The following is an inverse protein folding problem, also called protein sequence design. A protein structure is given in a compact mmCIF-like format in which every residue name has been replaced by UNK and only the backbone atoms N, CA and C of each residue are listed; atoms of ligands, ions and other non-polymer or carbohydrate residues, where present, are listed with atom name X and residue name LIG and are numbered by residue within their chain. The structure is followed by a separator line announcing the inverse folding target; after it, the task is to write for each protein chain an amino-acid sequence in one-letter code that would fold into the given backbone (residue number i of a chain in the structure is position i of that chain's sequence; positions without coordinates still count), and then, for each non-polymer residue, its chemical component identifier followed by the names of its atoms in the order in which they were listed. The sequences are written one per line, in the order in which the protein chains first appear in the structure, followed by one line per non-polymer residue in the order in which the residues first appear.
data_IF_188676962486
#
_entry.id   IF_188676962486
#
_cell.length_a   1.000
_cell.length_b   1.000
_cell.length_c   1.000
_cell.angle_alpha   90.00
_cell.angle_beta   90.00
_cell.angle_gamma   90.00
#
_symmetry.space_group_name_H-M   'P 1'
#
loop_
_entity.id
_entity.type
_entity.pdbx_description
1 polymer ?
#
# COMPACT_ATOMS: atom_id res chain seq x y z
N UNK A 1 14.48 -2.25 -68.58
CA UNK A 1 12.75 -2.46 -68.01
C UNK A 1 12.83 -3.56 -66.51
N UNK A 2 12.82 -2.38 -65.65
CA UNK A 2 11.86 -3.11 -64.50
C UNK A 2 12.92 -4.50 -63.22
N UNK A 3 13.09 -4.06 -62.33
CA UNK A 3 12.72 -3.52 -60.41
C UNK A 3 13.47 -3.68 -59.53
N UNK A 4 13.61 -2.10 -58.83
CA UNK A 4 14.01 -2.58 -57.51
C UNK A 4 12.68 -3.30 -56.88
N UNK A 5 13.10 -4.25 -55.67
CA UNK A 5 12.04 -4.53 -55.20
C UNK A 5 13.15 -5.04 -53.75
N UNK A 6 12.40 -3.95 -52.18
CA UNK A 6 12.85 -3.82 -51.25
C UNK A 6 12.44 -5.30 -50.24
N UNK A 7 13.12 -5.26 -49.53
CA UNK A 7 12.59 -6.27 -48.17
C UNK A 7 12.06 -5.24 -47.21
N UNK A 8 10.71 -5.61 -46.79
CA UNK A 8 10.06 -4.91 -45.87
C UNK A 8 10.09 -5.50 -44.75
N UNK A 9 10.18 -4.91 -43.43
CA UNK A 9 10.16 -5.31 -41.82
C UNK A 9 8.73 -5.83 -41.47
N UNK A 10 8.98 -6.66 -40.41
CA UNK A 10 7.78 -6.49 -39.73
C UNK A 10 6.77 -6.34 -39.41
N UNK A 11 6.19 -8.08 -39.32
CA UNK A 11 4.64 -7.94 -38.53
C UNK A 11 3.55 -9.03 -39.18
N UNK A 12 3.65 -9.83 -38.25
CA UNK A 12 2.29 -11.13 -37.80
C UNK A 12 2.65 -11.67 -37.19
N UNK A 13 2.13 -11.81 -35.51
CA UNK A 13 0.94 -12.45 -34.88
C UNK A 13 0.46 -13.20 -35.38
N UNK A 14 0.51 -14.21 -34.11
CA UNK A 14 -0.41 -15.62 -33.98
C UNK A 14 -1.37 -15.31 -34.62
N UNK A 15 -1.51 -17.14 -34.85
CA UNK A 15 -2.84 -17.13 -35.28
C UNK A 15 -3.10 -19.10 -34.87
N UNK A 16 -3.38 -18.97 -33.98
CA UNK A 16 -3.58 -20.48 -33.13
C UNK A 16 -4.66 -20.82 -33.77
N UNK A 17 -4.77 -22.45 -34.46
CA UNK A 17 -5.67 -22.79 -35.37
C UNK A 17 -6.21 -24.10 -33.85
N UNK A 18 -7.60 -23.22 -33.86
CA UNK A 18 -8.17 -24.38 -32.71
C UNK A 18 -9.31 -24.93 -33.12
N UNK A 19 -9.28 -26.46 -33.61
CA UNK A 19 -10.01 -26.55 -34.20
C UNK A 19 -11.12 -27.18 -33.39
N UNK A 20 -12.01 -26.37 -33.87
CA UNK A 20 -13.53 -27.00 -33.06
C UNK A 20 -14.79 -27.74 -33.71
N UNK A 21 -14.42 -29.33 -33.52
CA UNK A 21 -15.28 -30.11 -33.80
C UNK A 21 -15.91 -30.95 -32.84
N UNK A 22 -17.75 -30.66 -32.84
CA UNK A 22 -18.24 -30.88 -31.96
C UNK A 22 -19.53 -30.51 -32.01
N UNK A 23 -20.52 -30.48 -32.64
CA UNK A 23 -22.41 -29.81 -32.21
C UNK A 23 -22.81 -31.20 -31.51
N UNK A 24 -22.98 -30.47 -30.23
CA UNK A 24 -23.99 -31.43 -29.92
C UNK A 24 -25.31 -30.43 -29.14
N UNK A 25 -26.40 -31.06 -30.12
CA UNK A 25 -27.80 -30.15 -29.77
C UNK A 25 -28.10 -30.76 -28.03
N UNK A 26 -28.33 -30.30 -27.33
CA UNK A 26 -28.76 -30.29 -26.12
C UNK A 26 -28.93 -29.19 -24.79
N UNK A 27 -29.90 -29.09 -24.04
CA UNK A 27 -30.49 -27.95 -23.50
C UNK A 27 -29.26 -27.73 -22.18
N UNK A 28 -29.72 -26.47 -21.90
CA UNK A 28 -28.74 -25.71 -21.21
C UNK A 28 -27.19 -25.81 -20.47
N UNK A 29 -26.69 -25.04 -20.65
CA UNK A 29 -25.36 -25.33 -20.73
C UNK A 29 -25.20 -23.34 -20.72
N UNK A 30 -25.63 -22.73 -19.81
CA UNK A 30 -24.57 -21.52 -19.43
C UNK A 30 -23.10 -21.73 -19.40
N UNK A 31 -22.47 -21.96 -20.34
CA UNK A 31 -21.02 -21.65 -20.78
C UNK A 31 -20.62 -20.22 -19.29
N UNK A 32 -20.40 -20.85 -18.66
CA UNK A 32 -19.70 -20.19 -16.96
C UNK A 32 -18.44 -20.05 -17.93
N UNK A 33 -18.44 -18.73 -18.81
CA UNK A 33 -17.17 -18.34 -18.87
C UNK A 33 -16.25 -18.30 -17.06
N UNK A 34 -15.25 -19.38 -16.95
CA UNK A 34 -14.66 -19.18 -15.75
C UNK A 34 -14.46 -18.26 -15.41
N UNK A 35 -15.11 -17.40 -14.40
CA UNK A 35 -14.20 -16.26 -14.02
C UNK A 35 -13.40 -17.05 -13.44
N UNK A 36 -12.15 -16.48 -14.16
CA UNK A 36 -10.53 -17.32 -13.80
C UNK A 36 -10.70 -15.64 -12.37
N UNK A 37 -10.90 -15.99 -11.38
CA UNK A 37 -11.30 -15.19 -10.25
C UNK A 37 -10.02 -15.03 -9.44
N UNK A 38 -9.39 -13.79 -10.03
CA UNK A 38 -8.16 -13.53 -8.65
C UNK A 38 -8.27 -14.63 -7.64
N UNK A 39 -6.93 -14.95 -7.15
CA UNK A 39 -6.83 -15.58 -5.26
C UNK A 39 -7.59 -14.34 -4.37
N UNK A 40 -8.98 -14.42 -3.94
CA UNK A 40 -8.92 -13.18 -2.96
C UNK A 40 -8.32 -13.43 -1.44
N UNK A 41 -8.14 -12.36 -1.25
CA UNK A 41 -8.10 -12.20 0.43
C UNK A 41 -7.72 -13.10 1.33
N UNK A 42 -9.45 -13.54 1.41
CA UNK A 42 -9.59 -14.85 1.47
C UNK A 42 -9.07 -16.20 1.79
N UNK A 43 -8.80 -16.42 0.77
CA UNK A 43 -7.65 -17.58 0.18
C UNK A 43 -6.41 -17.53 1.12
N UNK A 44 -5.82 -16.41 0.72
CA UNK A 44 -4.41 -16.48 1.56
C UNK A 44 -4.49 -15.83 2.90
N UNK A 45 -5.29 -15.56 3.20
CA UNK A 45 -5.37 -15.55 5.03
C UNK A 45 -6.14 -17.36 5.29
N UNK A 46 -6.79 -17.95 4.87
CA UNK A 46 -6.82 -19.08 5.10
C UNK A 46 -5.46 -20.09 4.49
N UNK A 47 -5.00 -19.89 3.86
CA UNK A 47 -3.52 -20.56 3.66
C UNK A 47 -2.32 -19.55 4.74
N UNK A 48 -2.69 -18.83 5.09
CA UNK A 48 -2.00 -18.04 6.42
C UNK A 48 -2.33 -18.76 7.58
N UNK A 49 -3.21 -19.14 7.32
CA UNK A 49 -3.73 -20.11 9.13
C UNK A 49 -3.59 -21.15 9.20
N UNK A 50 -3.68 -21.96 8.03
CA UNK A 50 -2.65 -23.19 7.74
C UNK A 50 -1.47 -23.05 7.92
N UNK A 51 -0.65 -22.36 7.11
CA UNK A 51 0.71 -22.75 7.03
C UNK A 51 1.34 -22.09 8.85
N UNK A 52 0.77 -20.79 9.06
CA UNK A 52 1.51 -19.95 10.42
C UNK A 52 0.50 -19.79 11.78
N UNK A 53 -0.70 -20.36 11.42
CA UNK A 53 -1.30 -20.04 12.50
C UNK A 53 -2.36 -18.63 12.17
N UNK A 54 -2.03 -18.13 11.30
CA UNK A 54 -2.53 -16.34 10.85
C UNK A 54 -1.64 -15.29 11.34
N UNK A 55 -0.46 -15.87 11.79
CA UNK A 55 0.84 -14.90 12.19
C UNK A 55 1.65 -14.60 11.35
N UNK A 56 1.47 -12.98 10.49
CA UNK A 56 1.88 -12.40 8.96
C UNK A 56 3.84 -12.27 9.74
N UNK A 57 3.30 -11.94 10.89
CA UNK A 57 5.27 -12.03 11.13
C UNK A 57 6.10 -12.92 11.94
N UNK A 58 5.59 -14.18 11.48
CA UNK A 58 6.07 -15.21 12.30
C UNK A 58 7.45 -15.38 11.57
N UNK A 59 8.33 -15.71 12.71
CA UNK A 59 9.87 -16.42 12.75
C UNK A 59 10.57 -16.96 13.58
N UNK A 60 10.00 -18.66 13.48
CA UNK A 60 10.39 -19.78 14.42
C UNK A 60 11.59 -19.93 14.03
N UNK A 61 12.63 -19.71 13.24
CA UNK A 61 13.97 -20.34 12.67
C UNK A 61 14.09 -21.72 12.51
N UNK A 62 12.62 -22.07 11.69
CA UNK A 62 12.57 -23.22 11.08
C UNK A 62 12.94 -23.15 9.21
N UNK A 63 13.97 -21.47 8.74
CA UNK A 63 14.03 -21.51 7.55
C UNK A 63 13.50 -20.91 6.83
N UNK A 64 11.50 -20.63 7.52
CA UNK A 64 10.81 -20.04 6.56
C UNK A 64 10.68 -18.59 7.60
N UNK A 65 9.92 -17.26 6.79
CA UNK A 65 9.35 -16.77 7.39
C UNK A 65 7.78 -16.02 6.79
N UNK A 66 7.30 -15.05 7.84
CA UNK A 66 5.71 -14.64 7.59
C UNK A 66 4.69 -15.51 7.14
N UNK A 67 3.81 -15.29 7.26
CA UNK A 67 2.16 -15.85 7.13
C UNK A 67 2.07 -16.96 6.29
N UNK A 68 3.29 -16.46 5.26
CA UNK A 68 2.99 -17.54 4.08
C UNK A 68 4.36 -18.78 4.02
N UNK A 69 4.98 -18.39 4.89
CA UNK A 69 6.41 -19.45 5.06
C UNK A 69 6.72 -19.45 4.19
N UNK A 70 7.40 -18.37 3.68
CA UNK A 70 8.20 -17.80 2.32
C UNK A 70 9.86 -18.46 3.15
N UNK A 71 10.52 -19.01 2.49
CA UNK A 71 11.95 -19.46 2.44
C UNK A 71 12.21 -17.72 1.91
N UNK A 72 13.69 -17.59 2.29
CA UNK A 72 14.63 -16.20 1.64
C UNK A 72 14.91 -16.26 0.37
N UNK A 73 15.03 -17.80 -0.30
CA UNK A 73 15.57 -17.87 -1.48
C UNK A 73 14.46 -17.27 -2.68
N UNK A 74 13.03 -17.48 -2.02
CA UNK A 74 12.09 -17.22 -2.88
C UNK A 74 11.12 -16.25 -2.81
N UNK A 75 11.91 -15.73 -1.37
CA UNK A 75 11.04 -14.10 -0.99
C UNK A 75 12.16 -13.15 -2.03
N UNK A 76 13.64 -13.31 -2.37
CA UNK A 76 14.76 -12.42 -2.84
C UNK A 76 13.80 -12.69 -4.25
N UNK A 77 13.87 -14.01 -4.78
CA UNK A 77 13.78 -13.93 -6.44
C UNK A 77 11.91 -14.04 -6.83
N UNK A 78 11.25 -13.10 -5.75
CA UNK A 78 9.90 -12.93 -6.59
C UNK A 78 9.87 -11.54 -6.26
N UNK A 79 11.15 -10.79 -5.61
CA UNK A 79 11.16 -9.25 -5.63
C UNK A 79 10.49 -8.68 -3.98
N UNK A 80 10.86 -9.59 -3.35
CA UNK A 80 9.81 -9.02 -1.76
C UNK A 80 11.22 -8.47 -1.02
N UNK A 81 12.26 -8.40 -1.88
CA UNK A 81 13.14 -7.25 -0.81
C UNK A 81 12.85 -5.69 -1.23
N UNK A 82 12.11 -5.28 -1.88
CA UNK A 82 11.63 -3.89 -2.68
C UNK A 82 10.65 -3.44 -1.39
N UNK A 83 9.85 -4.64 -0.27
CA UNK A 83 8.89 -4.22 0.81
C UNK A 83 9.72 -4.59 2.12
N UNK A 84 10.64 -5.47 2.24
CA UNK A 84 11.34 -5.72 3.39
C UNK A 84 12.27 -6.84 3.48
N UNK A 85 13.46 -6.91 3.69
CA UNK A 85 14.81 -7.72 4.04
C UNK A 85 14.11 -9.44 4.10
N UNK A 86 13.18 -9.31 5.06
CA UNK A 86 12.83 -10.55 5.22
C UNK A 86 11.17 -10.78 5.04
N UNK A 87 11.14 -11.81 4.66
CA UNK A 87 9.04 -12.05 4.04
C UNK A 87 8.06 -11.44 5.89
N UNK A 88 9.06 -12.01 7.44
CA UNK A 88 7.95 -11.75 8.40
C UNK A 88 8.45 -10.17 9.44
N UNK A 89 9.54 -9.32 8.12
CA UNK A 89 9.05 -8.37 8.45
C UNK A 89 8.21 -6.90 7.67
N UNK A 90 7.81 -7.89 6.17
CA UNK A 90 6.50 -7.01 5.27
C UNK A 90 5.29 -7.13 6.44
N UNK A 91 4.75 -6.26 5.49
CA UNK A 91 3.13 -6.72 6.06
C UNK A 91 2.21 -7.93 6.02
N UNK A 92 1.36 -7.80 5.72
CA UNK A 92 0.52 -8.72 5.15
C UNK A 92 0.28 -8.53 3.29
N UNK A 93 0.30 -7.39 3.20
CA UNK A 93 -0.41 -7.25 2.24
C UNK A 93 0.39 -7.66 1.00
N UNK A 94 1.78 -6.39 1.09
CA UNK A 94 2.81 -7.00 0.79
C UNK A 94 3.53 -8.74 0.67
N UNK A 95 3.33 -8.96 1.94
CA UNK A 95 3.80 -10.86 2.04
C UNK A 95 2.65 -11.26 0.37
N UNK A 96 1.45 -11.07 0.45
CA UNK A 96 0.33 -11.87 -0.96
C UNK A 96 0.83 -11.04 -2.07
N UNK A 97 1.48 -9.88 -1.94
CA UNK A 97 1.50 -9.21 -3.62
C UNK A 97 2.82 -9.94 -3.99
N UNK A 98 4.04 -10.39 -3.05
CA UNK A 98 5.13 -11.42 -3.15
C UNK A 98 4.11 -13.27 -3.87
N UNK A 99 3.10 -13.48 -3.00
CA UNK A 99 2.61 -15.04 -3.00
C UNK A 99 2.37 -14.85 -4.41
N UNK A 100 1.54 -14.24 -5.27
CA UNK A 100 0.88 -13.87 -5.98
C UNK A 100 1.78 -13.96 -7.85
N UNK A 101 3.12 -13.57 -7.46
CA UNK A 101 4.36 -13.52 -8.18
C UNK A 101 4.60 -15.17 -7.84
N UNK A 102 4.77 -15.38 -6.71
CA UNK A 102 4.77 -17.15 -6.58
C UNK A 102 4.02 -18.15 -7.18
N UNK A 103 2.82 -17.64 -7.20
CA UNK A 103 1.35 -18.11 -7.32
C UNK A 103 1.12 -18.18 -9.20
N UNK A 104 1.57 -17.01 -9.62
CA UNK A 104 2.34 -16.74 -11.00
C UNK A 104 3.09 -18.09 -12.07
N UNK A 105 4.04 -17.75 -10.97
CA UNK A 105 5.25 -19.20 -11.72
C UNK A 105 5.13 -20.43 -11.23
N UNK A 106 4.34 -20.61 -9.96
CA UNK A 106 4.66 -22.48 -10.00
C UNK A 106 3.08 -22.78 -9.54
N UNK A 107 2.55 -21.85 -9.42
CA UNK A 107 0.94 -22.55 -9.27
C UNK A 107 1.08 -22.73 -7.23
N UNK A 108 -0.53 -23.10 -7.28
CA UNK A 108 -0.57 -23.31 -6.25
C UNK A 108 0.39 -24.88 -5.31
N UNK A 109 0.98 -25.13 -6.32
CA UNK A 109 2.48 -26.37 -5.98
C UNK A 109 3.02 -25.48 -4.91
N UNK A 110 3.14 -24.54 -4.49
CA UNK A 110 4.23 -23.71 -3.82
C UNK A 110 3.99 -23.94 -2.50
N UNK A 111 2.59 -24.03 -2.34
CA UNK A 111 1.69 -24.39 -0.60
C UNK A 111 1.10 -25.87 -0.84
N UNK A 112 1.83 -26.90 -1.01
CA UNK A 112 1.58 -28.39 -1.54
C UNK A 112 0.45 -28.52 -0.48
N UNK A 113 0.54 -28.81 0.84
CA UNK A 113 0.03 -29.40 1.83
C UNK A 113 -1.00 -28.63 2.47
N UNK A 114 -0.98 -27.37 2.69
CA UNK A 114 -1.79 -26.56 2.89
C UNK A 114 -3.04 -26.05 1.68
N UNK A 115 -2.75 -25.62 0.68
CA UNK A 115 -3.41 -25.47 -0.57
C UNK A 115 -4.74 -26.79 -1.14
N UNK A 116 -3.54 -27.95 -0.96
CA UNK A 116 -4.55 -29.16 -1.52
C UNK A 116 -5.78 -29.72 -0.21
N UNK A 117 -5.41 -29.32 0.87
CA UNK A 117 -6.54 -29.39 2.27
C UNK A 117 -7.57 -28.26 1.92
N UNK A 118 -7.00 -27.23 1.70
CA UNK A 118 -7.87 -26.42 1.60
C UNK A 118 -8.71 -25.98 0.54
N UNK A 119 -8.17 -26.78 -0.47
CA UNK A 119 -9.12 -27.15 -2.11
C UNK A 119 -8.94 -25.64 -3.16
N UNK A 120 -7.32 -24.92 -2.41
CA UNK A 120 -7.22 -23.52 -2.98
C UNK A 120 -6.84 -23.89 -4.92
N UNK A 121 -7.69 -23.36 -5.54
CA UNK A 121 -7.68 -23.03 -7.47
C UNK A 121 -7.58 -21.79 -8.05
N UNK A 122 -7.99 -20.81 -7.58
CA UNK A 122 -7.90 -19.46 -7.83
C UNK A 122 -6.41 -19.12 -8.61
N UNK A 123 -7.00 -18.27 -9.73
CA UNK A 123 -5.54 -18.13 -10.74
C UNK A 123 -4.92 -16.94 -9.78
N UNK A 124 -3.91 -16.42 -10.06
CA UNK A 124 -2.90 -15.51 -9.63
C UNK A 124 -3.61 -14.06 -10.26
N UNK A 125 -2.84 -12.97 -9.72
CA UNK A 125 -3.66 -11.81 -10.46
C UNK A 125 -2.27 -10.76 -9.70
N UNK A 126 -2.44 -9.98 -10.98
CA UNK A 126 -1.70 -8.34 -10.98
C UNK A 126 -1.68 -7.81 -9.80
N UNK A 127 -1.61 -7.94 -8.17
CA UNK A 127 -2.17 -6.54 -7.59
C UNK A 127 -1.07 -5.98 -6.34
N UNK A 128 -0.97 -4.74 -6.53
CA UNK A 128 -0.01 -3.79 -5.72
C UNK A 128 -0.55 -3.82 -4.40
N UNK A 129 0.76 -3.92 -3.46
CA UNK A 129 0.71 -3.39 -2.08
C UNK A 129 -0.06 -2.14 -1.74
N UNK A 130 -0.76 -1.91 -1.21
CA UNK A 130 -1.46 -0.38 -0.99
C UNK A 130 -0.05 -0.14 -0.10
N UNK A 131 0.18 1.43 -0.90
CA UNK A 131 1.71 1.99 -0.74
C UNK A 131 1.68 2.16 1.10
N UNK A 132 2.31 1.76 1.56
CA UNK A 132 2.66 2.09 2.87
C UNK A 132 2.20 3.45 3.27
N UNK A 133 1.27 3.54 4.28
CA UNK A 133 0.29 4.71 5.23
C UNK A 133 1.75 5.13 5.82
N UNK A 134 2.75 5.88 5.34
CA UNK A 134 3.25 6.70 6.65
C UNK A 134 1.58 7.62 6.93
N UNK A 135 1.78 8.24 8.46
CA UNK A 135 0.13 8.91 8.24
C UNK A 135 0.38 10.33 7.99
N UNK A 136 0.49 10.48 6.84
CA UNK A 136 0.41 11.50 6.08
C UNK A 136 -1.09 12.01 5.73
N UNK A 137 -1.82 12.97 6.94
CA UNK A 137 -2.52 13.82 7.11
C UNK A 137 -2.76 14.51 6.09
N UNK A 138 -3.88 13.78 5.01
CA UNK A 138 -4.36 13.69 3.85
C UNK A 138 -5.62 14.97 4.05
N UNK A 139 -5.23 16.04 4.16
CA UNK A 139 -6.87 17.24 3.94
C UNK A 139 -7.49 17.03 1.83
N UNK A 140 -8.60 16.51 2.59
CA UNK A 140 -8.68 16.22 0.74
C UNK A 140 -8.48 17.26 0.33
N UNK A 141 -8.80 17.99 -1.26
CA UNK A 141 -8.45 19.26 -2.17
C UNK A 141 -9.67 20.35 -1.30
N UNK A 142 -9.12 20.51 -0.49
CA UNK A 142 -9.99 22.05 -0.25
C UNK A 142 -9.45 23.14 -1.16
N UNK A 143 -10.22 23.98 -1.82
CA UNK A 143 -9.42 24.88 -2.39
C UNK A 143 -8.59 25.94 -1.64
N UNK A 144 -7.46 26.63 -2.19
CA UNK A 144 -6.73 26.69 -2.28
C UNK A 144 -7.79 28.72 -1.54
N UNK A 145 -8.00 29.51 -0.88
CA UNK A 145 -7.98 30.38 -0.30
C UNK A 145 -6.90 30.96 -0.06
N UNK A 146 -6.52 31.81 -0.60
CA UNK A 146 -4.99 32.41 -0.23
C UNK A 146 -5.07 32.96 1.23
N UNK A 147 -4.71 32.39 2.27
CA UNK A 147 -4.15 32.87 3.10
C UNK A 147 -3.95 33.82 3.70
N UNK A 148 -4.84 35.20 4.30
CA UNK A 148 -4.16 36.28 4.22
C UNK A 148 -3.28 35.97 5.46
N UNK A 149 -2.20 36.80 5.14
CA UNK A 149 -1.56 36.41 6.96
C UNK A 149 -1.57 35.88 8.22
N UNK A 150 -2.32 34.80 8.24
CA UNK A 150 -2.76 34.34 9.37
C UNK A 150 -1.88 33.59 10.44
N UNK A 151 -0.91 33.67 10.22
CA UNK A 151 0.78 33.57 10.67
C UNK A 151 0.11 34.65 12.39
N UNK A 152 -0.15 35.26 12.32
CA UNK A 152 -0.55 36.32 13.55
C UNK A 152 -1.25 35.69 14.08
N UNK A 153 -2.82 35.52 13.75
CA UNK A 153 -3.35 34.60 14.47
C UNK A 153 -3.44 33.42 14.99
N UNK A 154 -1.91 32.47 14.89
CA UNK A 154 -1.35 31.17 15.19
C UNK A 154 -0.35 31.85 16.44
N UNK A 155 0.72 33.00 16.06
CA UNK A 155 0.97 33.52 17.27
C UNK A 155 0.16 33.77 18.49
N UNK A 156 -0.73 34.93 17.93
CA UNK A 156 -1.76 35.29 19.00
C UNK A 156 -2.27 33.96 19.99
N UNK A 157 -2.71 33.14 19.33
CA UNK A 157 -2.91 31.60 19.85
C UNK A 157 -1.91 30.96 20.66
N UNK A 158 -0.78 30.97 20.63
CA UNK A 158 0.44 30.52 21.23
C UNK A 158 0.65 31.55 22.68
N UNK A 159 0.89 32.78 22.43
CA UNK A 159 0.82 34.14 23.86
C UNK A 159 -0.10 33.24 24.58
N UNK A 160 -2.03 33.43 24.50
CA UNK A 160 -3.09 32.30 25.43
C UNK A 160 -2.43 31.11 25.85
N UNK A 161 -2.25 30.50 25.46
CA UNK A 161 -1.51 28.62 25.61
C UNK A 161 -0.35 29.09 26.62
N UNK A 162 0.39 29.99 26.47
CA UNK A 162 1.89 30.25 27.27
C UNK A 162 1.22 30.75 28.65
N UNK A 163 0.36 31.66 28.18
CA UNK A 163 -0.83 32.40 29.65
C UNK A 163 -1.33 30.82 30.49
N UNK A 164 -1.65 30.70 30.34
CA UNK A 164 -2.66 29.60 31.03
C UNK A 164 -1.53 28.25 31.05
N UNK A 165 -0.64 27.51 30.54
CA UNK A 165 0.58 27.06 31.26
C UNK A 165 1.38 27.52 32.34
N UNK A 166 1.65 28.80 32.13
CA UNK A 166 2.36 29.32 33.14
C UNK A 166 1.50 29.85 34.12
N UNK A 167 0.24 29.56 34.50
CA UNK A 167 -0.79 30.04 35.18
C UNK A 167 -0.49 28.53 36.67
N UNK A 168 -0.48 27.77 35.30
CA UNK A 168 -0.75 26.27 35.63
C UNK A 168 0.79 25.50 36.18
N UNK A 169 1.68 26.74 36.32
CA UNK A 169 2.40 26.44 37.23
C UNK A 169 3.88 25.41 36.72
N UNK A 170 3.64 25.05 35.15
CA UNK A 170 4.34 25.08 33.79
C UNK A 170 5.58 26.11 33.62
N UNK A 171 6.60 25.45 33.62
CA UNK A 171 8.33 26.37 33.41
C UNK A 171 8.45 26.22 32.28
N UNK A 172 8.49 27.49 31.37
CA UNK A 172 8.75 27.98 29.56
C UNK A 172 10.34 28.51 30.21
N UNK A 173 11.29 27.37 29.36
CA UNK A 173 12.91 28.14 29.11
C UNK A 173 12.19 29.80 28.60
N UNK A 174 13.49 30.33 29.07
CA UNK A 174 13.18 32.45 28.37
C UNK A 174 13.72 32.19 27.01
N UNK A 175 14.85 31.31 26.61
CA UNK A 175 15.64 31.15 25.27
C UNK A 175 14.27 30.46 24.39
N UNK A 176 13.45 30.19 24.84
CA UNK A 176 12.19 29.43 24.04
C UNK A 176 11.13 30.89 23.78
N UNK A 177 10.78 31.54 24.84
CA UNK A 177 10.07 32.58 24.70
C UNK A 177 10.79 33.92 23.80
N UNK A 178 12.10 33.97 24.30
CA UNK A 178 13.05 35.14 23.27
C UNK A 178 12.63 34.75 21.74
N UNK A 179 13.31 33.56 21.39
CA UNK A 179 12.65 32.64 20.14
C UNK A 179 11.59 33.18 19.66
N UNK A 180 10.54 32.75 20.42
CA UNK A 180 9.02 32.82 19.55
C UNK A 180 8.72 34.66 19.31
N UNK A 181 8.63 35.42 20.87
CA UNK A 181 8.97 36.70 20.52
C UNK A 181 9.83 37.74 19.06
N UNK A 182 10.70 36.87 19.31
CA UNK A 182 11.42 37.62 17.72
C UNK A 182 11.09 36.88 16.79
N UNK A 183 10.51 35.99 16.77
CA UNK A 183 10.21 35.21 15.33
C UNK A 183 8.36 36.04 15.05
N UNK A 184 7.54 36.45 16.01
CA UNK A 184 6.90 37.32 16.02
C UNK A 184 6.92 38.50 15.51
N UNK A 185 8.30 39.11 15.96
CA UNK A 185 8.64 40.74 15.66
C UNK A 185 8.81 41.03 14.13
N UNK A 186 9.85 39.69 13.74
CA UNK A 186 10.36 39.99 12.20
C UNK A 186 9.13 39.28 11.62
N UNK A 187 7.93 39.08 11.42
CA UNK A 187 6.80 38.74 10.88
C UNK A 187 6.74 37.13 10.04
N UNK A 188 7.76 36.58 10.87
CA UNK A 188 8.13 35.60 9.64
C UNK A 188 6.87 34.46 9.75
N UNK A 189 6.72 34.21 8.30
CA UNK A 189 5.68 33.45 7.61
C UNK A 189 5.66 31.94 8.58
N UNK A 190 4.63 31.07 8.97
CA UNK A 190 4.43 30.06 9.39
C UNK A 190 4.31 29.13 8.01
N UNK A 191 4.76 27.78 8.07
CA UNK A 191 4.48 26.75 7.24
C UNK A 191 2.86 26.75 7.31
N UNK A 192 2.29 26.66 5.75
CA UNK A 192 0.93 27.00 5.43
C UNK A 192 0.37 25.65 5.87
N UNK A 193 0.91 24.19 6.34
CA UNK A 193 0.28 23.23 7.05
C UNK A 193 -0.17 23.84 8.03
N UNK A 194 1.04 24.21 9.24
CA UNK A 194 0.47 24.56 10.65
C UNK A 194 -0.59 25.15 10.75
N UNK A 195 -0.77 26.25 10.00
CA UNK A 195 -1.67 27.43 9.46
C UNK A 195 -3.00 26.63 9.35
N UNK A 196 -3.31 26.19 8.72
CA UNK A 196 -4.34 25.30 8.34
C UNK A 196 -4.91 24.50 9.19
N UNK A 197 -3.98 23.87 10.37
CA UNK A 197 -4.02 23.18 10.76
C UNK A 197 -4.46 23.60 12.24
N UNK A 198 -4.07 24.36 12.24
CA UNK A 198 -4.47 26.03 13.29
C UNK A 198 -5.98 26.15 13.33
N UNK A 199 -6.03 26.74 11.92
CA UNK A 199 -7.37 27.24 11.47
C UNK A 199 -8.51 26.09 11.55
N UNK A 200 -8.35 25.14 11.10
CA UNK A 200 -9.23 23.78 11.16
C UNK A 200 -9.29 23.41 12.94
N UNK A 201 -8.76 23.85 13.57
CA UNK A 201 -9.03 23.45 15.15
C UNK A 201 -9.25 24.26 16.51
N UNK A 202 -8.70 25.86 15.87
CA UNK A 202 -8.85 26.64 16.78
C UNK A 202 -9.89 26.62 17.48
N UNK A 203 -11.21 25.84 16.86
CA UNK A 203 -12.74 25.97 17.84
C UNK A 203 -12.55 24.91 18.75
N UNK A 204 -11.75 24.32 18.98
CA UNK A 204 -11.13 23.33 20.17
C UNK A 204 -10.63 23.66 21.57
N UNK A 205 -9.88 24.98 20.82
CA UNK A 205 -9.08 25.58 21.89
C UNK A 205 -9.50 26.92 22.69
N UNK A 206 -8.63 26.98 24.22
CA UNK A 206 -9.45 27.72 25.19
C UNK A 206 -9.77 29.04 24.63
N UNK A 207 -10.50 29.57 24.61
CA UNK A 207 -10.48 31.27 24.17
C UNK A 207 -10.14 32.26 25.10
#
# INVERSE_FOLDING_TARGET
MSGRHRKPSSTGRTVAKVAVTGAMIGTAGVALAGNAGAAPDSDWDRLAQCEAGGNWGINTGNGFQGGLQFSPSTWNAHGGQEYASSANQASREEQIVVAEKVLASQGWGAWPSCSSKLGLSSAPSQRSAPAAETPRWNPGPQAQTPAADSSQEVFTAVDRAIAVVQQQGVYIPQQALDFFNAAKANGTKLDPNLVNFYEANKGMLPQ
#
